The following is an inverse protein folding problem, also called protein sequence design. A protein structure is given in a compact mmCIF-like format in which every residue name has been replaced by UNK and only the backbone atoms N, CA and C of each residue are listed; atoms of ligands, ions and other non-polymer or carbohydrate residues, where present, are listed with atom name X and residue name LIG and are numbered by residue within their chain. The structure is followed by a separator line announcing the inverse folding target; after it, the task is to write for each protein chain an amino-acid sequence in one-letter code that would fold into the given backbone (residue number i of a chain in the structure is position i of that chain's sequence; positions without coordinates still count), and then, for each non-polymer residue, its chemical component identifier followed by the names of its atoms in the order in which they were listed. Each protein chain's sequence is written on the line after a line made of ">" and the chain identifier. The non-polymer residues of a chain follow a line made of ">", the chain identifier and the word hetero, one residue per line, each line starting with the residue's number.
data_IF_214621599225
#
_entry.id   IF_214621599225
#
_cell.length_a   1.000
_cell.length_b   1.000
_cell.length_c   1.000
_cell.angle_alpha   90.00
_cell.angle_beta   90.00
_cell.angle_gamma   90.00
#
_symmetry.space_group_name_H-M   'P 1'
#
loop_
_entity.id
_entity.type
_entity.pdbx_description
1 polymer ?
#
# COMPACT_ATOMS: atom_id res chain seq x y z
N UNK A 1 5.41 -16.63 11.49
CA UNK A 1 5.13 -17.34 10.07
C UNK A 1 5.89 -17.73 9.28
N UNK A 2 5.85 -18.56 8.61
CA UNK A 2 6.21 -19.64 7.60
C UNK A 2 6.78 -18.75 6.44
N UNK A 3 7.78 -19.19 5.60
CA UNK A 3 8.00 -18.52 4.04
C UNK A 3 6.48 -18.74 3.68
N UNK A 4 6.41 -20.02 3.20
CA UNK A 4 5.33 -20.23 2.37
C UNK A 4 3.74 -19.64 3.08
N UNK A 5 3.79 -19.63 4.50
CA UNK A 5 2.48 -19.11 4.54
C UNK A 5 2.72 -17.33 4.13
N UNK A 6 3.47 -16.71 4.30
CA UNK A 6 3.85 -15.62 3.98
C UNK A 6 3.55 -15.25 2.59
N UNK A 7 4.16 -15.81 1.46
CA UNK A 7 4.11 -16.18 -0.05
C UNK A 7 2.52 -16.87 -0.36
N UNK A 8 1.80 -16.98 0.18
CA UNK A 8 0.34 -17.49 -0.02
C UNK A 8 -0.45 -16.27 0.31
N UNK A 9 -0.11 -15.97 1.82
CA UNK A 9 -0.86 -14.70 2.23
C UNK A 9 -1.23 -13.23 2.43
N UNK A 10 0.38 -12.59 1.50
CA UNK A 10 0.52 -11.86 1.55
C UNK A 10 1.42 -11.36 0.43
N UNK A 11 2.41 -12.08 -0.30
CA UNK A 11 3.35 -11.67 -1.39
C UNK A 11 1.95 -12.31 -3.10
N UNK A 12 1.26 -13.06 -2.66
CA UNK A 12 0.78 -13.63 -4.20
C UNK A 12 -0.45 -12.89 -4.34
N UNK A 13 -1.42 -11.84 -3.16
CA UNK A 13 -2.17 -11.54 -3.33
C UNK A 13 -1.61 -9.95 -3.40
N UNK A 14 -0.68 -9.37 -3.20
CA UNK A 14 0.10 -7.80 -3.31
C UNK A 14 0.45 -7.88 -4.66
N UNK A 15 0.86 -9.19 -5.69
CA UNK A 15 1.69 -9.03 -6.64
C UNK A 15 0.51 -9.16 -7.91
N UNK A 16 -0.86 -9.45 -7.64
CA UNK A 16 -2.04 -9.80 -8.30
C UNK A 16 -2.73 -8.26 -8.39
N UNK A 17 -2.60 -7.80 -7.21
CA UNK A 17 -3.03 -6.14 -7.07
C UNK A 17 -2.27 -5.20 -7.90
N UNK A 18 -1.07 -5.22 -7.73
CA UNK A 18 0.00 -4.69 -8.69
C UNK A 18 0.11 -4.79 -10.37
N UNK A 19 -0.45 -6.27 -10.34
CA UNK A 19 -0.52 -6.73 -12.14
C UNK A 19 -1.83 -6.03 -12.65
N UNK A 20 -2.92 -5.97 -11.38
CA UNK A 20 -4.01 -5.36 -11.84
C UNK A 20 -4.03 -3.47 -11.91
N UNK A 21 -3.23 -3.28 -11.24
CA UNK A 21 -3.38 -1.77 -10.72
C UNK A 21 -1.97 -0.78 -11.01
N UNK A 22 -0.80 -1.51 -11.54
CA UNK A 22 0.71 -0.90 -12.34
C UNK A 22 0.02 0.47 -13.13
N UNK A 23 -0.76 0.33 -14.18
CA UNK A 23 -0.96 1.24 -14.76
C UNK A 23 -1.99 2.44 -14.57
N UNK A 24 -2.95 2.19 -13.15
CA UNK A 24 -3.27 3.13 -12.73
C UNK A 24 -3.25 4.38 -11.98
N UNK A 25 -3.65 5.06 -12.17
CA UNK A 25 -3.51 6.16 -11.04
C UNK A 25 -4.73 6.20 -10.26
N UNK A 26 -4.18 6.56 -8.90
CA UNK A 26 -4.98 6.48 -7.96
C UNK A 26 -6.10 7.80 -7.55
N UNK A 27 -5.92 8.63 -8.45
CA UNK A 27 -7.08 9.98 -8.68
C UNK A 27 -6.77 10.24 -9.57
N UNK A 28 -7.77 11.11 -10.27
CA UNK A 28 -7.80 11.96 -11.44
C UNK A 28 -7.13 13.39 -12.09
N UNK A 29 -7.13 13.82 -10.23
CA UNK A 29 -6.22 15.19 -9.84
C UNK A 29 -5.72 14.88 -8.27
N UNK A 30 -4.46 15.32 -7.90
CA UNK A 30 -4.20 15.18 -6.49
C UNK A 30 -2.77 13.87 -6.59
N UNK A 31 -2.63 13.84 -5.58
CA UNK A 31 -1.59 13.00 -4.94
C UNK A 31 -1.77 11.57 -5.75
N UNK A 32 -1.21 10.91 -6.15
CA UNK A 32 -0.60 9.50 -6.75
C UNK A 32 -1.62 9.69 -8.01
N UNK A 33 -1.60 10.90 -8.86
CA UNK A 33 -2.74 11.13 -10.15
C UNK A 33 -1.49 10.52 -11.21
N UNK A 34 -0.37 10.30 -10.82
CA UNK A 34 0.37 9.28 -12.00
C UNK A 34 0.56 8.00 -12.23
N UNK A 35 0.99 7.74 -13.47
CA UNK A 35 1.01 5.53 -13.56
C UNK A 35 1.34 4.93 -12.54
N UNK A 36 1.21 4.05 -12.04
CA UNK A 36 1.02 3.65 -10.46
C UNK A 36 1.00 4.14 -9.46
N UNK A 37 0.28 5.36 -9.95
CA UNK A 37 -0.17 5.81 -8.48
C UNK A 37 -1.25 4.78 -7.71
N UNK A 38 -2.06 3.90 -7.92
CA UNK A 38 -2.93 3.29 -7.55
C UNK A 38 -2.05 2.26 -7.17
N UNK A 39 -1.09 1.56 -7.36
CA UNK A 39 0.27 0.82 -6.51
C UNK A 39 0.36 1.27 -5.45
N UNK A 40 1.05 2.14 -5.34
CA UNK A 40 1.59 2.76 -4.64
C UNK A 40 0.70 3.58 -3.48
N UNK A 41 -0.58 3.86 -3.68
CA UNK A 41 -1.60 4.22 -2.65
C UNK A 41 -2.13 3.03 -1.95
N UNK A 42 -1.91 2.18 -2.73
CA UNK A 42 -2.43 0.74 -2.05
C UNK A 42 -1.36 0.00 -0.82
N UNK A 43 0.17 -0.03 -1.63
CA UNK A 43 0.95 -0.17 -0.83
C UNK A 43 1.40 0.70 0.58
N UNK A 44 0.71 1.87 0.41
CA UNK A 44 0.96 2.89 1.58
C UNK A 44 -0.67 2.83 2.47
N UNK A 45 -1.60 2.14 2.20
CA UNK A 45 -2.85 1.96 3.16
C UNK A 45 -2.05 0.55 3.62
N UNK A 46 -1.73 -0.51 2.97
CA UNK A 46 -1.40 -2.08 3.63
C UNK A 46 -0.06 -1.66 4.82
N UNK A 47 0.85 -0.50 4.29
CA UNK A 47 2.06 -0.77 5.50
C UNK A 47 1.45 -0.04 7.12
N UNK A 48 0.41 1.23 6.54
CA UNK A 48 -0.61 2.03 7.69
C UNK A 48 -1.03 0.96 8.28
N UNK A 49 -2.14 -0.17 7.59
CA UNK A 49 -2.79 -1.04 8.39
C UNK A 49 -1.81 -1.75 9.19
N UNK A 50 -0.76 -2.24 8.76
CA UNK A 50 0.40 -3.08 9.40
C UNK A 50 1.03 -2.59 10.90
N UNK A 51 1.01 -1.19 10.49
CA UNK A 51 1.67 -0.52 11.61
C UNK A 51 0.29 -0.69 12.72
N UNK A 52 -0.38 -0.69 12.47
CA UNK A 52 -1.65 -0.49 13.34
C UNK A 52 -1.83 -1.34 13.80
N UNK A 53 -1.80 -2.36 13.43
CA UNK A 53 -2.32 -4.24 13.98
C UNK A 53 -0.95 -4.21 15.11
N UNK A 54 0.34 -3.61 14.82
CA UNK A 54 1.14 -3.77 15.41
C UNK A 54 1.53 -2.62 17.08
N UNK A 55 0.30 -2.01 16.82
CA UNK A 55 0.13 -0.87 17.87
C UNK A 55 1.78 0.13 17.59
N UNK A 56 1.88 0.10 16.55
CA UNK A 56 3.28 0.91 15.96
C UNK A 56 3.18 2.23 15.79
N UNK A 57 2.00 2.68 15.87
CA UNK A 57 1.43 3.67 15.36
C UNK A 57 2.13 5.31 16.35
N UNK A 58 3.06 6.03 16.54
CA UNK A 58 3.59 7.13 16.99
C UNK A 58 2.37 7.96 15.57
N UNK A 59 2.14 8.97 15.87
CA UNK A 59 1.46 9.94 15.18
C UNK A 59 2.51 11.05 14.42
N UNK A 60 2.90 10.37 13.22
CA UNK A 60 3.84 11.51 12.74
C UNK A 60 3.04 12.65 12.30
N UNK A 61 2.87 13.59 13.06
CA UNK A 61 2.08 14.73 12.68
C UNK A 61 2.78 15.56 11.31
N UNK A 62 2.10 15.64 9.86
CA UNK A 62 2.16 16.21 9.31
C UNK A 62 1.15 17.49 9.12
N UNK A 63 1.71 18.34 9.99
CA UNK A 63 1.76 20.05 9.71
C UNK A 63 2.49 19.82 7.99
N UNK A 64 2.00 20.52 6.98
CA UNK A 64 2.42 20.56 5.75
C UNK A 64 1.65 20.76 4.97
N UNK A 65 0.56 22.13 4.53
CA UNK A 65 0.03 23.09 2.78
C UNK A 65 -0.93 22.27 2.32
#
# INVERSE_FOLDING_TARGET
>A
MTQDMYNELYKKPIDRYAEMVQLLPASESHHNSHLGGMLDHGLEVLSFAAKLRQSYVLFQNYDSF
#
